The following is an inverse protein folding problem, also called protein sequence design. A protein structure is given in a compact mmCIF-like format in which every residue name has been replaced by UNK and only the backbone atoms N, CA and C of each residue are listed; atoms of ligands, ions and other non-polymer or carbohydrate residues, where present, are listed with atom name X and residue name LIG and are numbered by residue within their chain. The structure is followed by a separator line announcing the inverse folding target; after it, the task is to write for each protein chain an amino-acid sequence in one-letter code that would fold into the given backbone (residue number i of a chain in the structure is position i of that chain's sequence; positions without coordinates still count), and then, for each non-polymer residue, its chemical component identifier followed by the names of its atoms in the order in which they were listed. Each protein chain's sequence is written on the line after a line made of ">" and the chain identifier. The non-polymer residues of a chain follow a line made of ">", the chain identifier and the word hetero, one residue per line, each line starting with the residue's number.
data_IF_041956521491
#
_entry.id   IF_041956521491
#
_cell.length_a   1.000
_cell.length_b   1.000
_cell.length_c   1.000
_cell.angle_alpha   90.00
_cell.angle_beta   90.00
_cell.angle_gamma   90.00
#
_symmetry.space_group_name_H-M   'P 1'
#
loop_
_entity.id
_entity.type
_entity.pdbx_description
1 polymer ?
#
# COMPACT_ATOMS: atom_id res chain seq x y z
N UNK A 1 -50.50 31.11 -31.91
CA UNK A 1 -49.32 30.50 -32.70
C UNK A 1 -47.91 30.19 -31.76
N UNK A 2 -48.43 28.94 -31.74
CA UNK A 2 -47.93 27.79 -30.41
C UNK A 2 -46.78 27.27 -30.81
N UNK A 3 -45.54 27.91 -30.52
CA UNK A 3 -43.90 27.44 -30.60
C UNK A 3 -43.92 26.03 -29.67
N UNK A 4 -43.74 24.89 -30.53
CA UNK A 4 -44.02 23.53 -30.27
C UNK A 4 -42.25 23.57 -29.72
N UNK A 5 -41.67 23.42 -28.28
CA UNK A 5 -40.33 23.49 -28.24
C UNK A 5 -40.18 21.63 -28.04
N UNK A 6 -39.70 21.92 -29.40
CA UNK A 6 -39.03 19.93 -29.13
C UNK A 6 -37.74 20.00 -27.59
N UNK A 7 -37.65 19.50 -27.07
CA UNK A 7 -36.83 19.21 -26.02
C UNK A 7 -36.25 18.13 -26.42
N UNK A 8 -34.70 18.32 -27.03
CA UNK A 8 -33.58 17.55 -27.48
C UNK A 8 -32.81 16.97 -26.12
N UNK A 9 -33.36 15.60 -26.02
CA UNK A 9 -32.86 15.18 -25.17
C UNK A 9 -31.16 14.18 -25.52
N UNK A 10 -30.35 14.87 -24.74
CA UNK A 10 -29.26 14.75 -24.93
C UNK A 10 -28.76 12.98 -24.20
N UNK A 11 -28.55 12.32 -24.68
CA UNK A 11 -28.22 10.66 -24.39
C UNK A 11 -26.75 11.08 -23.98
N UNK A 12 -26.57 10.73 -22.65
CA UNK A 12 -24.76 10.82 -22.32
C UNK A 12 -24.02 9.85 -22.33
N UNK A 13 -23.51 8.99 -23.63
CA UNK A 13 -23.40 7.26 -23.27
C UNK A 13 -22.01 7.57 -22.24
N UNK A 14 -22.46 6.80 -21.50
CA UNK A 14 -21.25 6.37 -20.61
C UNK A 14 -20.42 5.41 -20.64
N UNK A 15 -19.28 5.75 -21.20
CA UNK A 15 -17.99 4.16 -21.66
C UNK A 15 -17.68 4.40 -20.64
N UNK A 16 -18.29 3.31 -19.86
CA UNK A 16 -17.23 2.26 -18.15
C UNK A 16 -16.32 1.76 -18.83
N UNK A 17 -14.68 2.17 -19.05
CA UNK A 17 -13.45 1.15 -19.24
C UNK A 17 -13.42 0.48 -18.31
N UNK A 18 -13.36 -0.94 -18.85
CA UNK A 18 -13.23 -2.02 -17.62
C UNK A 18 -11.67 -1.49 -17.13
N UNK A 19 -11.88 -1.22 -15.58
CA UNK A 19 -10.36 -1.45 -14.80
C UNK A 19 -9.99 -2.49 -14.58
N UNK A 20 -9.35 -3.23 -15.56
CA UNK A 20 -8.36 -4.51 -14.87
C UNK A 20 -7.87 -4.29 -13.53
N UNK A 21 -7.91 -5.15 -12.36
CA UNK A 21 -7.40 -5.62 -11.14
C UNK A 21 -5.90 -5.96 -11.59
N UNK A 22 -5.02 -5.26 -11.08
CA UNK A 22 -3.53 -5.94 -11.46
C UNK A 22 -3.28 -6.58 -9.92
N UNK A 23 -2.50 -7.96 -10.30
CA UNK A 23 -1.33 -8.62 -9.01
C UNK A 23 -0.14 -8.34 -8.60
N UNK A 24 -0.01 -7.47 -7.56
CA UNK A 24 1.50 -7.57 -6.92
C UNK A 24 2.09 -8.24 -6.51
N UNK A 25 3.28 -8.85 -6.35
CA UNK A 25 4.22 -9.92 -5.45
C UNK A 25 5.03 -8.96 -4.82
N UNK A 26 5.18 -9.14 -3.42
CA UNK A 26 6.32 -8.66 -2.35
C UNK A 26 7.14 -9.73 -1.92
N UNK A 27 8.22 -9.90 -2.32
CA UNK A 27 8.86 -10.77 -1.97
C UNK A 27 9.27 -10.33 -0.21
N UNK A 28 9.27 -11.31 1.41
CA UNK A 28 10.15 -11.56 2.55
C UNK A 28 11.69 -11.52 2.20
N UNK A 29 12.36 -11.23 2.45
CA UNK A 29 13.70 -11.44 2.18
C UNK A 29 14.50 -11.01 3.26
N UNK A 30 15.58 -12.07 4.11
CA UNK A 30 16.70 -11.84 4.46
C UNK A 30 17.23 -10.46 4.73
N UNK A 31 17.82 -10.95 3.08
CA UNK A 31 18.85 -10.04 2.26
C UNK A 31 18.34 -9.30 1.04
N UNK A 32 18.59 -8.66 0.34
CA UNK A 32 18.55 -7.94 -0.99
C UNK A 32 19.50 -6.71 -1.09
N UNK A 33 20.09 -6.68 -2.40
CA UNK A 33 21.27 -5.64 -2.65
C UNK A 33 21.66 -5.25 -1.50
N UNK A 34 22.14 -6.03 -0.89
CA UNK A 34 23.37 -5.26 0.51
C UNK A 34 22.27 -4.79 1.52
N UNK A 35 21.10 -4.68 1.62
CA UNK A 35 20.15 -4.45 2.62
C UNK A 35 19.74 -5.64 3.41
N UNK A 36 19.71 -5.58 4.50
CA UNK A 36 18.97 -6.79 5.18
C UNK A 36 17.49 -6.54 6.05
N UNK A 37 16.70 -7.94 6.16
CA UNK A 37 15.28 -7.30 6.66
C UNK A 37 14.33 -6.48 5.77
N UNK A 38 13.96 -7.22 4.36
CA UNK A 38 13.43 -6.11 3.33
C UNK A 38 12.25 -6.98 2.73
N UNK A 39 11.38 -5.89 2.16
CA UNK A 39 10.45 -6.53 1.29
C UNK A 39 10.65 -5.99 0.06
N UNK A 40 10.67 -6.50 -1.00
CA UNK A 40 10.84 -6.22 -2.69
C UNK A 40 9.82 -6.60 -3.26
N UNK A 41 9.36 -5.48 -3.97
CA UNK A 41 9.54 -3.87 -3.69
C UNK A 41 8.84 -3.69 -2.37
N UNK A 42 9.79 -2.75 -1.50
CA UNK A 42 9.12 -2.21 -0.20
C UNK A 42 8.20 -1.33 -0.19
N UNK A 43 7.88 -0.36 -1.63
CA UNK A 43 7.04 0.92 -1.99
C UNK A 43 6.76 0.65 -3.29
N UNK A 44 5.32 -0.01 -3.61
CA UNK A 44 4.05 0.35 -4.33
C UNK A 44 3.15 1.40 -4.57
N UNK A 45 3.06 1.23 -6.22
CA UNK A 45 1.95 2.23 -6.33
C UNK A 45 0.98 1.72 -7.35
N UNK A 46 -0.13 1.86 -6.71
CA UNK A 46 -1.53 0.82 -7.35
C UNK A 46 -2.15 1.01 -7.64
N UNK A 47 -3.38 0.75 -8.21
CA UNK A 47 -4.85 1.30 -8.33
C UNK A 47 -5.71 0.52 -7.40
N UNK A 48 -7.15 1.24 -7.28
CA UNK A 48 -7.96 0.36 -6.45
C UNK A 48 -8.32 -0.59 -7.48
N UNK A 49 -8.83 -1.80 -6.16
CA UNK A 49 -8.79 -2.70 -7.24
C UNK A 49 -7.54 -4.10 -6.90
N UNK A 50 -6.27 -3.37 -7.16
CA UNK A 50 -5.42 -4.33 -6.60
C UNK A 50 -5.53 -5.42 -6.03
N UNK A 51 -4.69 -6.73 -6.02
CA UNK A 51 -4.25 -7.30 -5.15
C UNK A 51 -2.63 -7.48 -4.71
N UNK A 52 -2.04 -7.26 -3.62
CA UNK A 52 -1.09 -7.43 -3.42
C UNK A 52 -0.92 -9.45 -2.75
N UNK A 53 0.54 -9.88 -3.01
CA UNK A 53 0.69 -11.25 -2.27
C UNK A 53 2.16 -10.93 -1.90
N UNK A 54 2.08 -11.16 -0.27
CA UNK A 54 3.41 -11.29 0.09
C UNK A 54 4.00 -12.39 -0.06
N UNK A 55 4.93 -13.14 -0.68
CA UNK A 55 5.97 -14.27 -0.49
C UNK A 55 6.66 -14.31 0.59
N UNK A 56 6.81 -15.72 1.82
CA UNK A 56 7.80 -15.97 2.12
C UNK A 56 8.48 -16.66 1.31
N UNK A 57 9.79 -15.64 0.98
CA UNK A 57 10.46 -15.94 -0.15
C UNK A 57 11.82 -16.83 0.56
N UNK A 58 12.19 -15.90 1.98
CA UNK A 58 13.18 -16.38 2.82
C UNK A 58 12.07 -17.14 4.10
N UNK A 59 12.07 -17.89 4.84
CA UNK A 59 12.08 -17.92 6.38
C UNK A 59 11.63 -17.10 7.34
N UNK A 60 11.08 -17.11 8.37
CA UNK A 60 11.10 -16.56 9.67
C UNK A 60 10.68 -14.57 9.55
N UNK A 61 9.57 -14.82 7.93
CA UNK A 61 9.05 -13.42 7.75
C UNK A 61 7.49 -13.58 7.94
N UNK A 62 7.02 -12.66 8.14
CA UNK A 62 5.73 -12.06 7.84
C UNK A 62 5.17 -10.92 7.58
N UNK A 63 4.30 -10.41 7.73
CA UNK A 63 2.91 -8.88 6.81
C UNK A 63 1.68 -9.03 7.78
N UNK A 64 2.23 -7.61 8.32
CA UNK A 64 1.18 -7.13 9.10
C UNK A 64 0.98 -5.29 8.93
N UNK A 65 -0.50 -5.13 8.71
CA UNK A 65 -0.80 -3.85 8.72
C UNK A 65 -0.18 -2.93 9.92
N UNK A 66 -0.02 -1.72 9.76
CA UNK A 66 0.41 -0.28 10.22
C UNK A 66 -0.64 0.02 10.59
N UNK A 67 -2.06 0.35 11.21
CA UNK A 67 -3.10 0.91 11.66
C UNK A 67 -3.03 1.96 11.35
N UNK A 68 -2.41 2.52 12.21
CA UNK A 68 -2.02 4.00 12.24
C UNK A 68 -1.57 5.02 10.61
N UNK A 69 -1.00 3.85 9.49
CA UNK A 69 -0.66 4.07 8.63
C UNK A 69 -1.83 3.92 7.52
N UNK A 70 -3.09 3.24 7.83
CA UNK A 70 -3.81 2.86 7.45
C UNK A 70 -4.94 3.82 6.52
N UNK A 71 -5.31 3.86 5.26
CA UNK A 71 -6.23 4.72 5.06
C UNK A 71 -7.51 4.09 4.77
N UNK A 72 -7.77 3.23 5.52
CA UNK A 72 -9.03 1.94 5.72
C UNK A 72 -8.91 1.27 6.65
N UNK A 73 -9.54 1.71 7.98
CA UNK A 73 -9.39 1.13 9.30
C UNK A 73 -10.13 0.28 9.35
N UNK A 74 -11.09 -0.56 8.61
CA UNK A 74 -11.48 -2.03 8.24
C UNK A 74 -10.23 -2.78 7.78
N UNK A 75 -9.57 -2.10 6.99
CA UNK A 75 -8.76 -3.23 6.36
C UNK A 75 -7.56 -3.42 7.27
N UNK A 76 -7.23 -4.92 7.62
CA UNK A 76 -6.53 -5.17 9.18
C UNK A 76 -5.84 -6.80 8.21
N UNK A 77 -4.34 -6.80 8.52
CA UNK A 77 -3.94 -8.18 8.39
C UNK A 77 -2.94 -8.06 9.55
N UNK A 78 -2.96 -9.58 9.75
CA UNK A 78 -1.88 -9.96 10.55
C UNK A 78 -1.45 -11.16 10.52
N UNK A 79 -0.29 -11.81 9.28
CA UNK A 79 -0.35 -12.80 8.87
C UNK A 79 0.69 -13.60 9.98
N UNK A 80 0.77 -15.01 9.68
CA UNK A 80 1.36 -15.69 10.48
C UNK A 80 3.07 -16.16 10.30
N UNK A 81 3.82 -16.28 10.66
CA UNK A 81 5.22 -16.38 9.82
C UNK A 81 4.86 -17.68 8.86
N UNK A 82 6.11 -17.17 7.74
CA UNK A 82 6.17 -17.83 6.67
C UNK A 82 4.65 -17.91 6.11
N UNK A 83 3.97 -17.37 6.47
CA UNK A 83 2.71 -17.70 5.69
C UNK A 83 2.52 -16.98 3.65
N UNK A 84 2.32 -17.12 3.30
CA UNK A 84 2.03 -16.02 2.09
C UNK A 84 0.31 -15.38 2.45
N UNK A 85 0.14 -14.62 1.99
CA UNK A 85 -1.06 -13.71 2.31
C UNK A 85 -0.97 -12.40 1.48
N UNK A 86 -2.72 -12.93 0.59
CA UNK A 86 -3.09 -12.16 -0.73
C UNK A 86 -4.02 -11.10 0.08
N UNK A 87 -3.97 -9.98 -0.15
CA UNK A 87 -4.91 -8.45 0.29
C UNK A 87 -5.41 -7.73 -0.90
N UNK A 88 -6.52 -7.64 -0.96
CA UNK A 88 -7.35 -6.44 -2.34
C UNK A 88 -7.37 -5.06 -1.80
N UNK A 89 -6.64 -4.23 -2.46
CA UNK A 89 -7.40 -2.56 -1.86
C UNK A 89 -7.97 -1.61 -2.67
N UNK A 90 -9.17 -1.53 -2.09
CA UNK A 90 -10.16 -1.02 -2.45
C UNK A 90 -10.10 0.23 -2.45
N UNK A 91 -9.70 1.49 -1.35
CA UNK A 91 -10.02 2.42 -0.72
C UNK A 91 -8.75 2.94 -1.23
N UNK A 92 -8.45 4.69 -1.69
CA UNK A 92 -7.55 5.05 -2.23
C UNK A 92 -7.09 5.68 -0.91
N UNK A 93 -5.49 5.68 -0.87
CA UNK A 93 -4.40 6.27 0.52
C UNK A 93 -3.38 5.69 0.61
N UNK A 94 -2.61 6.07 1.37
CA UNK A 94 -1.21 5.41 2.02
C UNK A 94 -1.78 4.24 3.16
N UNK A 95 -0.89 3.12 2.83
CA UNK A 95 -1.37 1.98 3.56
C UNK A 95 0.45 1.18 4.12
N UNK A 96 0.90 1.32 5.30
CA UNK A 96 2.15 1.25 6.08
C UNK A 96 2.04 -0.39 6.76
N UNK A 97 2.86 -1.06 6.31
CA UNK A 97 3.14 -2.59 7.11
C UNK A 97 4.41 -3.02 7.19
N UNK A 98 4.69 -4.19 7.87
CA UNK A 98 5.90 -4.39 8.75
C UNK A 98 5.98 -5.82 8.43
N UNK A 99 6.65 -6.32 9.06
CA UNK A 99 7.65 -7.41 9.04
C UNK A 99 7.67 -7.43 11.22
N UNK A 100 6.65 -8.40 11.50
CA UNK A 100 6.34 -8.40 13.38
C UNK A 100 7.59 -8.71 14.05
N UNK A 101 8.65 -9.72 13.44
CA UNK A 101 9.56 -10.26 14.17
C UNK A 101 11.22 -9.26 14.10
N UNK A 102 10.88 -8.72 12.86
CA UNK A 102 11.88 -7.61 12.43
C UNK A 102 11.39 -6.05 12.00
N UNK A 103 10.63 -5.96 12.88
CA UNK A 103 9.98 -4.72 12.60
C UNK A 103 10.77 -3.35 13.36
N UNK A 104 12.14 -3.70 14.75
CA UNK A 104 12.92 -3.35 15.26
C UNK A 104 14.15 -2.86 14.04
N UNK A 105 14.17 -4.08 13.02
CA UNK A 105 14.88 -4.43 12.06
C UNK A 105 14.94 -3.15 11.21
N UNK A 106 13.69 -2.10 11.38
CA UNK A 106 13.53 -1.10 10.51
C UNK A 106 12.65 -2.52 8.86
N UNK A 107 12.04 -4.02 8.99
CA UNK A 107 11.66 -4.52 7.70
C UNK A 107 10.12 -3.94 7.95
N UNK A 108 10.20 -3.22 6.99
CA UNK A 108 8.79 -2.05 6.54
C UNK A 108 8.67 -1.94 5.50
N UNK A 109 7.35 -1.70 4.99
CA UNK A 109 6.82 -1.30 3.09
C UNK A 109 5.37 -0.59 3.05
N UNK A 110 5.42 -0.04 2.27
CA UNK A 110 4.18 0.94 1.71
C UNK A 110 3.73 1.04 0.63
N UNK A 111 2.32 0.90 0.45
CA UNK A 111 1.77 0.46 -0.29
C UNK A 111 0.52 2.50 -0.89
N UNK A 112 0.79 2.82 -2.20
CA UNK A 112 0.06 3.79 -1.94
C UNK A 112 -1.07 3.22 -2.72
N UNK A 113 -2.47 3.80 -2.67
CA UNK A 113 -3.19 2.95 -3.73
C UNK A 113 -4.13 4.52 -4.35
N UNK A 114 -4.04 4.04 -5.71
CA UNK A 114 -4.54 5.34 -6.20
C UNK A 114 -4.19 6.58 -6.61
N UNK A 115 -4.75 8.04 -6.71
CA UNK A 115 -4.25 9.16 -6.70
C UNK A 115 -4.28 9.74 -5.19
N UNK A 116 -5.48 9.52 -4.58
CA UNK A 116 -6.04 10.81 -3.72
C UNK A 116 -5.72 9.80 -2.20
N UNK A 117 -4.50 10.38 -1.97
CA UNK A 117 -3.05 10.06 -0.46
C UNK A 117 -3.73 11.26 0.65
N UNK A 118 -5.00 11.29 0.99
CA UNK A 118 -5.44 12.44 1.84
C UNK A 118 -4.52 12.19 3.10
N UNK A 119 -4.22 10.88 3.65
CA UNK A 119 -3.32 10.14 5.15
C UNK A 119 -2.27 10.28 4.86
N UNK A 120 -1.46 10.72 3.56
CA UNK A 120 0.19 10.67 3.56
C UNK A 120 0.94 11.47 4.44
N UNK A 121 0.04 12.77 4.83
CA UNK A 121 1.07 13.67 5.81
C UNK A 121 1.26 13.21 7.06
N UNK A 122 0.36 12.40 7.63
CA UNK A 122 -0.11 11.50 9.10
C UNK A 122 0.57 10.56 9.04
N UNK A 123 0.33 9.13 7.62
CA UNK A 123 1.28 8.28 7.39
C UNK A 123 2.47 8.88 7.41
N UNK A 124 3.39 9.60 6.70
CA UNK A 124 4.60 10.12 6.96
C UNK A 124 5.33 10.56 8.31
N UNK A 125 4.73 11.01 8.71
CA UNK A 125 4.59 11.76 10.89
C UNK A 125 5.13 10.25 11.53
N UNK A 126 4.27 9.57 11.35
CA UNK A 126 3.71 8.02 12.22
C UNK A 126 5.19 7.63 11.78
N UNK A 127 5.42 6.84 10.28
CA UNK A 127 6.39 6.60 9.75
C UNK A 127 7.72 7.38 10.42
N UNK A 128 8.13 8.70 10.32
CA UNK A 128 9.31 9.41 10.63
C UNK A 128 9.33 9.10 12.44
N UNK A 129 8.29 8.86 13.20
CA UNK A 129 8.10 8.84 14.77
C UNK A 129 8.57 7.70 14.95
N UNK A 130 8.42 5.95 14.34
CA UNK A 130 8.03 4.93 14.60
C UNK A 130 10.13 4.74 13.83
N UNK A 131 10.53 4.72 13.16
CA UNK A 131 11.82 4.97 12.12
C UNK A 131 12.88 5.55 13.83
N UNK A 132 12.53 6.01 14.86
CA UNK A 132 13.52 6.74 15.59
C UNK A 132 13.32 5.39 16.50
N UNK A 133 12.45 4.49 17.16
CA UNK A 133 12.84 3.37 17.63
C UNK A 133 13.58 1.85 16.88
N UNK A 134 13.96 2.08 15.71
CA UNK A 134 14.51 1.02 15.32
C UNK A 134 15.96 1.43 15.62
N UNK A 135 16.32 -0.25 15.90
CA UNK A 135 17.96 -0.36 15.97
C UNK A 135 18.86 -0.30 14.56
N UNK A 136 17.94 -0.70 13.68
CA UNK A 136 19.59 -0.46 12.20
C UNK A 136 18.02 0.30 11.52
N UNK A 137 18.57 0.95 9.83
CA UNK A 137 17.78 1.07 9.12
C UNK A 137 16.94 2.97 9.61
N UNK A 138 17.10 3.43 10.41
CA UNK A 138 16.53 4.36 10.93
C UNK A 138 15.76 5.69 10.24
N UNK A 139 16.32 5.05 8.58
CA UNK A 139 15.26 6.36 7.59
C UNK A 139 15.00 5.67 7.07
N UNK A 140 15.00 4.32 6.97
CA UNK A 140 14.22 3.28 5.38
C UNK A 140 12.46 4.17 6.00
N UNK A 141 11.96 4.01 6.62
CA UNK A 141 10.70 4.33 6.75
C UNK A 141 10.76 5.73 6.06
N UNK A 142 10.60 6.45 6.12
CA UNK A 142 10.54 7.83 5.93
C UNK A 142 11.33 8.27 4.31
N UNK A 143 12.57 7.44 4.19
CA UNK A 143 12.96 7.06 2.69
C UNK A 143 11.44 6.51 1.47
N UNK A 144 11.56 5.68 2.44
CA UNK A 144 9.94 4.41 1.45
C UNK A 144 9.10 5.68 1.39
N UNK A 145 8.49 6.45 2.40
CA UNK A 145 6.81 7.57 2.35
C UNK A 145 7.68 8.95 1.48
N UNK A 146 8.75 9.31 1.15
CA UNK A 146 9.28 9.71 -0.16
C UNK A 146 8.94 9.51 -1.50
N UNK A 147 9.03 7.89 -1.58
CA UNK A 147 8.97 7.27 -2.81
C UNK A 147 7.87 7.46 -3.58
N UNK A 148 6.57 7.58 -2.62
CA UNK A 148 4.85 7.00 -3.08
C UNK A 148 4.63 8.35 -4.09
N UNK A 149 4.17 8.34 -5.53
CA UNK A 149 3.64 8.96 -6.27
C UNK A 149 2.14 9.77 -6.15
N UNK A 150 2.18 11.01 -5.80
CA UNK A 150 0.89 11.63 -5.47
C UNK A 150 0.34 11.32 -7.07
#
# INVERSE_FOLDING_TARGET
>A
MEIKRKLLMLIVFIITIPVNAADHTVEMLSSSNGQMMVFKPAVLNINPGDTVTWKATNPGHNTASIEQMSADSSLKWNGKINEELKITFTKEGVYGYKCTPHYILGMVGVIAVGKNLDNLSSAAEFATSEEKKFATNKNRFSKYMKELKN
#
